data_IF_296267477639
#
_entry.id   IF_296267477639
#
_cell.length_a   1.000
_cell.length_b   1.000
_cell.length_c   1.000
_cell.angle_alpha   90.00
_cell.angle_beta   90.00
_cell.angle_gamma   90.00
#
_symmetry.space_group_name_H-M   'P 1'
#
loop_
_entity.id
_entity.type
_entity.pdbx_description
1 polymer ?
#
# COMPACT_ATOMS: atom_id res chain seq x y z
N UNK A 1 -17.59 25.46 18.37
CA UNK A 1 -16.53 24.97 18.72
C UNK A 1 -17.18 23.61 18.24
N UNK A 2 -15.82 22.60 17.07
CA UNK A 2 -16.63 21.66 16.30
C UNK A 2 -16.19 19.89 17.20
N UNK A 3 -17.42 19.76 17.73
CA UNK A 3 -17.26 18.52 18.85
C UNK A 3 -16.36 17.16 17.97
N UNK A 4 -15.47 17.02 18.50
CA UNK A 4 -14.77 16.04 17.73
C UNK A 4 -15.56 14.70 17.81
N UNK A 5 -16.24 13.50 16.65
CA UNK A 5 -16.53 12.71 16.91
C UNK A 5 -15.89 11.57 16.37
N UNK A 6 -15.63 10.61 17.04
CA UNK A 6 -14.85 9.51 16.17
C UNK A 6 -15.19 9.06 15.32
N UNK A 7 -14.72 8.42 14.27
CA UNK A 7 -15.20 7.86 13.12
C UNK A 7 -15.82 6.64 13.29
N UNK A 8 -17.34 7.00 13.25
CA UNK A 8 -17.89 5.27 13.13
C UNK A 8 -17.45 4.24 12.44
N UNK A 9 -16.87 4.32 11.48
CA UNK A 9 -16.39 3.58 11.05
C UNK A 9 -15.19 2.59 11.25
N UNK A 10 -15.07 1.50 11.64
CA UNK A 10 -13.73 0.24 11.92
C UNK A 10 -12.68 1.02 10.69
N UNK A 11 -11.87 1.01 10.75
CA UNK A 11 -10.55 1.20 9.45
C UNK A 11 -10.65 -0.47 8.53
N UNK A 12 -11.18 -0.29 7.69
CA UNK A 12 -11.01 -1.96 7.01
C UNK A 12 -9.70 -2.54 7.36
N UNK A 13 -9.77 -3.72 7.85
CA UNK A 13 -8.57 -4.33 8.37
C UNK A 13 -7.87 -4.31 7.08
N UNK A 14 -8.25 -5.29 6.13
CA UNK A 14 -7.63 -5.35 4.89
C UNK A 14 -6.56 -4.54 4.26
N UNK A 15 -7.01 -3.04 4.38
CA UNK A 15 -6.77 -1.83 3.30
C UNK A 15 -5.80 -1.62 4.66
N UNK A 16 -5.44 -1.79 5.59
CA UNK A 16 -4.78 -1.00 6.75
C UNK A 16 -3.63 -1.69 6.95
N UNK A 17 -3.74 -2.94 6.74
CA UNK A 17 -2.69 -4.26 6.64
C UNK A 17 -1.86 -3.75 5.55
N UNK A 18 -2.84 -3.83 4.36
CA UNK A 18 -1.72 -3.45 3.15
C UNK A 18 -1.08 -2.28 3.17
N UNK A 19 -1.68 -0.95 3.90
CA UNK A 19 -1.03 0.06 3.70
C UNK A 19 0.24 0.03 4.80
N UNK A 20 0.59 -0.50 5.91
CA UNK A 20 1.26 -0.95 6.69
C UNK A 20 2.37 -1.62 6.15
N UNK A 21 2.41 -2.66 5.11
CA UNK A 21 2.83 -3.98 4.75
C UNK A 21 3.86 -2.86 3.19
N UNK A 22 3.26 -1.55 3.08
CA UNK A 22 3.59 -1.09 1.36
C UNK A 22 4.34 -0.10 2.50
N UNK A 23 3.97 0.65 3.81
CA UNK A 23 4.81 1.72 4.47
C UNK A 23 6.57 1.18 4.87
N UNK A 24 6.75 -0.08 5.21
CA UNK A 24 7.50 -1.19 5.83
C UNK A 24 8.28 -1.28 4.80
N UNK A 25 8.25 -1.80 3.76
CA UNK A 25 8.83 -2.64 2.38
C UNK A 25 9.20 -1.64 1.43
N UNK A 26 7.74 -0.32 0.86
CA UNK A 26 8.13 0.28 -0.10
C UNK A 26 9.28 1.12 -0.15
N UNK A 27 9.66 1.87 0.78
CA UNK A 27 10.64 2.68 1.38
C UNK A 27 12.68 1.70 0.97
N UNK A 28 12.75 0.26 0.96
CA UNK A 28 13.46 -0.48 0.68
C UNK A 28 13.53 0.06 -0.59
N UNK A 29 12.79 0.33 -1.76
CA UNK A 29 12.74 -0.17 -3.19
C UNK A 29 13.37 1.41 -3.51
N UNK A 30 12.74 2.38 -2.55
CA UNK A 30 13.26 3.69 -2.68
C UNK A 30 14.86 3.81 -2.52
N UNK A 31 15.55 3.46 -1.39
CA UNK A 31 16.45 3.26 -1.35
C UNK A 31 17.79 2.59 -2.21
N UNK A 32 17.04 1.72 -2.78
CA UNK A 32 17.92 1.01 -3.66
C UNK A 32 18.07 1.48 -5.32
N UNK A 33 17.26 2.80 -5.01
CA UNK A 33 17.23 3.53 -6.85
C UNK A 33 16.84 2.90 -8.00
N UNK A 34 16.08 1.41 -7.81
CA UNK A 34 16.21 0.81 -9.09
C UNK A 34 15.09 0.69 -9.89
N UNK A 35 15.11 1.32 -11.39
CA UNK A 35 14.02 2.12 -12.51
C UNK A 35 13.24 0.84 -12.69
N UNK A 36 13.12 -0.89 -11.96
CA UNK A 36 12.66 -1.70 -12.40
C UNK A 36 11.25 -2.35 -12.02
N UNK A 37 10.10 -2.59 -12.22
CA UNK A 37 9.30 -3.58 -11.11
C UNK A 37 10.24 -4.27 -9.96
N UNK A 38 9.89 -4.48 -9.15
CA UNK A 38 10.48 -4.57 -7.89
C UNK A 38 9.33 -5.54 -6.88
N UNK A 39 9.43 -6.72 -7.15
CA UNK A 39 8.51 -7.77 -5.94
C UNK A 39 9.09 -7.47 -4.69
N UNK A 40 7.96 -7.33 -3.54
CA UNK A 40 8.72 -7.16 -1.92
C UNK A 40 8.33 -8.48 -1.27
N UNK A 41 8.13 -9.28 -2.14
CA UNK A 41 7.99 -10.68 -1.79
C UNK A 41 6.53 -11.03 -1.28
N UNK A 42 6.43 -12.25 -1.21
CA UNK A 42 5.16 -13.04 -0.18
C UNK A 42 5.60 -12.74 0.94
N UNK A 43 4.53 -12.00 2.09
CA UNK A 43 4.30 -12.38 3.20
C UNK A 43 2.85 -12.46 4.04
N UNK A 44 3.51 -13.04 5.31
CA UNK A 44 1.75 -13.24 6.36
C UNK A 44 1.60 -12.34 7.04
N UNK A 45 1.05 -11.30 6.96
CA UNK A 45 0.68 -10.44 7.85
C UNK A 45 -0.44 -10.39 8.88
N UNK A 46 -0.48 -10.02 10.22
CA UNK A 46 -1.66 -10.33 10.85
C UNK A 46 -2.54 -8.40 10.89
N UNK A 47 -4.02 -9.41 10.33
CA UNK A 47 -4.71 -7.90 10.54
C UNK A 47 -5.29 -7.36 11.80
N UNK A 48 -5.35 -6.23 11.81
CA UNK A 48 -6.08 -5.52 13.11
C UNK A 48 -7.64 -6.07 13.78
N UNK A 49 -8.42 -7.69 12.53
CA UNK A 49 -9.45 -8.67 13.59
C UNK A 49 -8.64 -9.61 13.52
N UNK A 50 -7.24 -9.54 13.93
CA UNK A 50 -6.87 -11.09 13.92
C UNK A 50 -6.82 -11.95 13.05
N UNK A 51 -7.12 -11.85 11.88
CA UNK A 51 -7.28 -12.73 10.67
C UNK A 51 -5.66 -12.42 9.93
N UNK A 52 -5.30 -13.51 9.35
CA UNK A 52 -4.43 -14.00 8.62
C UNK A 52 -4.62 -13.08 7.03
N UNK A 53 -3.73 -12.56 7.21
CA UNK A 53 -3.59 -12.06 5.13
C UNK A 53 -2.37 -12.31 4.65
N UNK A 54 -1.92 -12.84 3.53
CA UNK A 54 -0.73 -13.60 3.00
C UNK A 54 -0.89 -12.48 1.82
N UNK A 55 -0.02 -11.69 1.47
CA UNK A 55 0.40 -10.64 0.66
C UNK A 55 1.86 -10.54 -0.24
N UNK A 56 1.15 -10.68 -1.71
CA UNK A 56 2.25 -10.79 -2.71
C UNK A 56 2.03 -9.40 -3.37
N UNK A 57 3.34 -8.36 -2.91
CA UNK A 57 2.79 -7.03 -4.15
C UNK A 57 4.15 -6.80 -4.78
N UNK A 58 3.87 -6.22 -5.56
CA UNK A 58 5.27 -5.81 -6.65
C UNK A 58 5.18 -3.98 -6.76
N UNK A 59 5.95 -3.28 -6.99
CA UNK A 59 6.06 -2.20 -6.80
C UNK A 59 6.66 -1.37 -8.38
N UNK A 60 6.42 -0.49 -8.77
CA UNK A 60 6.92 -0.58 -10.05
C UNK A 60 6.82 0.90 -10.17
N UNK A 61 8.25 1.43 -10.33
CA UNK A 61 8.95 2.71 -10.40
C UNK A 61 7.95 3.34 -11.44
N UNK A 62 6.93 4.76 -11.53
CA UNK A 62 5.83 5.12 -12.75
C UNK A 62 6.78 6.60 -13.22
N UNK A 63 7.36 7.05 -12.16
CA UNK A 63 7.66 8.33 -12.44
C UNK A 63 8.12 8.95 -11.50
N UNK A 64 8.56 10.69 -11.46
CA UNK A 64 8.36 11.56 -11.35
C UNK A 64 7.17 12.76 -11.37
N UNK A 65 6.76 13.34 -10.30
CA UNK A 65 5.57 14.27 -10.20
C UNK A 65 5.46 15.53 -9.11
N UNK A 66 5.05 16.81 -9.61
CA UNK A 66 5.09 17.83 -8.42
C UNK A 66 3.73 17.89 -7.60
N UNK A 67 3.52 17.66 -6.02
CA UNK A 67 3.14 17.84 -5.44
C UNK A 67 3.14 18.89 -5.04
N UNK A 68 2.72 19.80 -4.90
CA UNK A 68 2.67 20.94 -4.01
C UNK A 68 3.55 21.47 -4.11
N UNK A 69 4.27 21.30 -5.03
CA UNK A 69 5.18 22.44 -5.45
C UNK A 69 6.94 21.70 -5.15
N UNK A 70 6.53 20.34 -4.98
CA UNK A 70 7.73 19.34 -4.81
C UNK A 70 7.56 17.98 -5.03
N UNK A 71 8.60 17.64 -5.78
CA UNK A 71 9.12 17.13 -6.66
C UNK A 71 8.94 15.64 -5.74
N UNK A 72 7.99 14.50 -6.32
CA UNK A 72 7.43 13.23 -5.39
C UNK A 72 7.78 11.90 -6.31
N UNK A 73 8.31 10.93 -6.18
CA UNK A 73 8.49 10.06 -7.08
C UNK A 73 7.11 9.23 -6.77
N UNK A 74 6.48 8.55 -7.97
CA UNK A 74 4.83 8.05 -8.05
C UNK A 74 5.47 6.68 -8.37
N UNK A 75 4.63 5.73 -7.59
CA UNK A 75 5.32 3.98 -7.88
C UNK A 75 3.83 3.76 -7.88
N UNK A 76 3.30 2.53 -9.24
CA UNK A 76 2.32 2.07 -9.19
C UNK A 76 2.85 0.68 -8.09
N UNK A 77 1.44 0.33 -7.54
CA UNK A 77 1.08 -1.25 -6.89
C UNK A 77 0.44 -2.10 -7.29
N UNK A 78 0.98 -3.42 -7.70
CA UNK A 78 -0.14 -4.17 -8.29
C UNK A 78 0.43 -5.56 -7.64
N UNK A 79 -0.35 -6.57 -7.43
CA UNK A 79 -0.25 -7.64 -7.05
C UNK A 79 -2.06 -8.59 -6.06
N UNK A 80 -1.33 -9.42 -5.57
CA UNK A 80 -2.57 -9.93 -4.45
C UNK A 80 -2.24 -9.99 -3.31
N UNK A 81 -4.00 -9.96 -2.79
CA UNK A 81 -4.08 -9.92 -1.02
C UNK A 81 -4.98 -11.50 -1.14
N UNK A 82 -4.84 -12.22 -0.13
CA UNK A 82 -5.41 -13.55 0.07
C UNK A 82 -5.70 -13.79 1.70
N UNK A 83 -6.77 -13.64 1.88
CA UNK A 83 -7.43 -13.98 3.18
C UNK A 83 -7.99 -15.93 3.06
N UNK A 84 -8.45 -16.29 4.26
CA UNK A 84 -8.66 -17.55 4.56
C UNK A 84 -9.82 -18.20 3.55
N UNK A 85 -10.59 -17.57 2.86
CA UNK A 85 -11.52 -17.74 1.74
C UNK A 85 -12.06 -16.74 0.83
N UNK A 86 -11.20 -15.80 0.88
CA UNK A 86 -11.24 -14.45 -0.37
C UNK A 86 -9.82 -14.41 -1.25
N UNK A 87 -9.48 -14.23 -2.14
CA UNK A 87 -8.80 -13.97 -2.94
C UNK A 87 -8.97 -12.09 -3.48
N UNK A 88 -7.77 -11.85 -3.19
CA UNK A 88 -7.67 -10.11 -3.83
C UNK A 88 -7.03 -9.72 -4.41
N UNK A 89 -7.06 -9.03 -6.07
CA UNK A 89 -6.72 -7.95 -6.85
C UNK A 89 -5.95 -6.81 -6.20
N UNK A 90 -4.76 -6.66 -5.78
CA UNK A 90 -4.96 -5.07 -5.53
C UNK A 90 -4.06 -4.24 -6.29
N UNK A 91 -4.29 -2.82 -6.59
CA UNK A 91 -3.90 -2.55 -7.76
C UNK A 91 -3.75 -0.91 -6.95
N UNK A 92 -2.74 -0.05 -6.86
CA UNK A 92 -2.82 1.08 -6.26
C UNK A 92 -1.35 2.28 -6.45
N UNK A 93 -1.22 2.97 -5.90
CA UNK A 93 -0.07 3.75 -6.36
C UNK A 93 0.43 4.09 -4.44
N UNK A 94 1.89 4.09 -4.60
CA UNK A 94 2.28 4.94 -3.46
C UNK A 94 3.30 6.27 -3.98
N UNK A 95 3.17 7.71 -2.91
CA UNK A 95 3.38 8.28 -3.96
C UNK A 95 4.49 9.07 -2.40
N UNK A 96 5.72 9.47 -3.00
CA UNK A 96 6.78 9.83 -2.11
C UNK A 96 7.76 10.93 -2.27
N UNK A 97 7.66 11.87 -1.53
CA UNK A 97 8.46 13.22 -1.53
C UNK A 97 9.91 12.79 -1.70
N UNK A 98 10.40 13.57 -2.83
CA UNK A 98 12.37 12.58 -3.66
C UNK A 98 13.24 13.30 -2.09
N UNK A 99 12.93 13.97 -1.55
CA UNK A 99 13.59 15.33 -0.52
C UNK A 99 13.31 14.69 0.93
N UNK A 100 12.80 14.47 0.96
CA UNK A 100 12.35 13.77 2.52
C UNK A 100 12.03 12.49 2.89
N UNK A 101 12.07 11.46 1.84
CA UNK A 101 11.61 10.25 1.50
C UNK A 101 10.07 9.94 2.56
N UNK A 102 9.14 10.89 2.73
CA UNK A 102 8.27 11.35 3.49
C UNK A 102 6.95 10.66 2.50
N UNK A 103 6.20 9.47 3.18
CA UNK A 103 4.97 9.29 2.32
C UNK A 103 3.98 10.39 2.31
N UNK A 104 3.87 10.93 0.90
CA UNK A 104 2.41 11.81 0.55
C UNK A 104 1.43 11.23 0.16
N UNK A 105 1.33 10.01 -0.09
CA UNK A 105 -0.09 9.01 -0.42
C UNK A 105 0.43 8.14 -0.86
N UNK A 106 -0.41 7.06 -0.10
CA UNK A 106 -0.43 5.76 -0.31
C UNK A 106 -2.26 5.04 -0.53
N UNK A 107 -2.05 4.82 -1.87
CA UNK A 107 -3.80 4.41 -2.25
C UNK A 107 -3.78 3.02 -2.73
N UNK A 108 -4.39 1.97 -2.43
CA UNK A 108 -4.92 0.58 -2.74
C UNK A 108 -6.27 0.44 -2.92
N UNK A 109 -6.67 0.20 -4.04
CA UNK A 109 -8.01 -0.78 -4.53
C UNK A 109 -8.19 -2.03 -4.55
N UNK A 110 -9.08 -2.81 -3.81
CA UNK A 110 -9.08 -4.13 -3.79
C UNK A 110 -10.17 -4.41 -4.35
N UNK A 111 -10.01 -5.35 -5.52
CA UNK A 111 -11.11 -6.13 -6.54
C UNK A 111 -10.78 -7.18 -5.63
N UNK A 112 -12.46 -7.97 -5.57
CA UNK A 112 -12.03 -9.26 -5.56
C UNK A 112 -11.98 -10.43 -6.39
N UNK A 113 -11.23 -11.50 -6.53
CA UNK A 113 -11.12 -12.07 -7.59
C UNK A 113 -12.09 -13.57 -7.53
N UNK A 114 -12.20 -14.24 -5.90
CA UNK A 114 -12.73 -15.57 -5.76
C UNK A 114 -13.19 -14.92 -4.30
N UNK A 115 -14.19 -15.50 -4.40
CA UNK A 115 -14.98 -15.68 -2.92
C UNK A 115 -15.68 -17.26 -3.03
N UNK A 116 -14.97 -18.17 -1.81
CA UNK A 116 -15.09 -19.90 -1.67
C UNK A 116 -16.50 -19.59 -0.80
#
# INVERSE_FOLDING_TARGET
MATWKPVQREPDALRACIYDYLRTRARQVYQSGTSAPTPLGLSRETMCNGGMLNIDLTITPVGLTLVNSRSALVFGVTGHAADKGTGYQVEGRVVIDKQTLAFLSIEADLTVLNRS
#
